data_IF_698349571436
#
_entry.id   IF_698349571436
#
_cell.length_a   1.000
_cell.length_b   1.000
_cell.length_c   1.000
_cell.angle_alpha   90.00
_cell.angle_beta   90.00
_cell.angle_gamma   90.00
#
_symmetry.space_group_name_H-M   'P 1'
#
loop_
_entity.id
_entity.type
_entity.pdbx_description
1 polymer ?
#
# COMPACT_ATOMS: atom_id res chain seq x y z
N UNK A 1 21.66 -2.56 5.68
CA UNK A 1 20.57 -2.35 6.44
C UNK A 1 19.49 -2.28 5.83
N UNK A 2 18.26 -2.48 6.89
CA UNK A 2 17.10 -2.96 6.07
C UNK A 2 16.33 -1.70 6.15
N UNK A 3 15.80 -1.34 4.98
CA UNK A 3 14.54 0.32 4.75
C UNK A 3 13.26 -0.40 4.92
N UNK A 4 12.42 0.57 5.10
CA UNK A 4 11.00 0.26 5.26
C UNK A 4 10.50 1.81 4.42
N UNK A 5 9.33 1.71 3.72
CA UNK A 5 8.70 2.47 3.30
C UNK A 5 7.31 2.52 3.72
N UNK A 6 7.26 3.50 4.41
CA UNK A 6 5.78 3.54 4.71
C UNK A 6 4.86 4.36 4.15
N UNK A 7 3.93 3.89 3.76
CA UNK A 7 2.71 4.67 2.88
C UNK A 7 1.13 4.71 3.91
N UNK A 8 0.59 5.70 3.94
CA UNK A 8 -0.71 5.76 4.57
C UNK A 8 -1.66 6.78 3.47
N UNK A 9 -2.85 5.55 3.25
CA UNK A 9 -3.89 6.11 2.24
C UNK A 9 -4.86 6.64 2.64
N UNK A 10 -4.90 6.96 3.92
CA UNK A 10 -7.06 7.35 4.89
C UNK A 10 -6.97 9.05 4.36
N UNK A 11 -7.89 9.46 4.00
CA UNK A 11 -8.19 10.59 4.03
C UNK A 11 -8.64 11.37 5.32
N UNK A 12 -8.39 10.56 6.79
CA UNK A 12 -8.63 11.09 7.77
C UNK A 12 -7.43 11.25 8.66
N UNK A 13 -6.88 11.67 9.26
CA UNK A 13 -5.84 12.15 10.30
C UNK A 13 -5.29 11.49 10.99
N UNK A 14 -6.74 11.27 11.73
CA UNK A 14 -7.46 10.20 13.07
C UNK A 14 -7.87 8.91 12.27
N UNK A 15 -7.21 7.83 12.14
CA UNK A 15 -7.49 6.82 11.08
C UNK A 15 -7.22 5.11 12.31
N UNK A 16 -8.06 4.71 12.03
CA UNK A 16 -7.74 2.96 12.21
C UNK A 16 -6.65 2.44 11.56
N UNK A 17 -6.27 2.50 10.19
CA UNK A 17 -5.25 2.34 9.37
C UNK A 17 -4.10 2.81 9.84
N UNK A 18 -4.00 4.22 10.04
CA UNK A 18 -2.98 5.05 10.30
C UNK A 18 -2.50 4.77 12.03
N UNK A 19 -3.83 4.54 12.63
CA UNK A 19 -2.72 3.76 14.31
C UNK A 19 -2.13 2.11 14.02
N UNK A 20 -2.58 1.18 12.74
CA UNK A 20 -2.32 -0.44 12.69
C UNK A 20 -0.57 0.09 12.09
N UNK A 21 -0.75 0.88 11.22
CA UNK A 21 0.51 0.96 10.34
C UNK A 21 1.76 1.69 11.26
N UNK A 22 1.22 2.34 11.71
CA UNK A 22 2.34 3.55 12.75
C UNK A 22 2.79 2.26 13.73
N UNK A 23 1.78 1.36 14.40
CA UNK A 23 2.42 0.52 15.30
C UNK A 23 2.95 -0.71 14.92
N UNK A 24 3.01 -0.94 13.73
CA UNK A 24 4.24 -1.83 12.61
C UNK A 24 5.83 -0.75 12.37
N UNK A 25 5.36 0.43 12.15
CA UNK A 25 6.26 1.21 11.57
C UNK A 25 7.17 1.92 12.93
N UNK A 26 6.86 1.99 14.30
CA UNK A 26 7.06 2.28 15.84
C UNK A 26 8.01 0.97 15.88
N UNK A 27 7.33 -0.24 15.90
CA UNK A 27 8.12 -1.30 16.31
C UNK A 27 9.31 -1.95 15.34
N UNK A 28 9.16 -1.94 14.44
CA UNK A 28 10.45 -2.22 13.40
C UNK A 28 11.35 -0.82 13.38
N UNK A 29 11.27 0.12 13.83
CA UNK A 29 12.29 1.04 13.87
C UNK A 29 12.73 0.63 15.12
N UNK A 30 12.41 0.51 15.95
CA UNK A 30 12.22 -0.16 17.39
C UNK A 30 13.50 -1.40 17.31
N UNK A 31 13.46 -2.09 16.67
CA UNK A 31 14.64 -3.32 15.87
C UNK A 31 15.20 -2.96 15.40
N UNK A 32 15.63 -1.93 14.20
CA UNK A 32 16.20 -1.48 13.25
C UNK A 32 17.03 -0.07 13.48
N UNK A 33 17.73 0.54 14.70
CA UNK A 33 17.69 1.56 14.89
C UNK A 33 18.75 2.79 13.97
N UNK A 34 19.48 1.51 13.15
CA UNK A 34 19.87 2.41 12.34
C UNK A 34 19.39 1.64 10.84
N UNK A 35 18.29 1.30 10.37
CA UNK A 35 17.69 1.57 9.64
C UNK A 35 17.12 2.57 8.69
N UNK A 36 16.93 2.34 7.84
CA UNK A 36 16.34 3.57 6.73
C UNK A 36 14.89 3.70 6.80
N UNK A 37 13.93 4.77 7.29
CA UNK A 37 12.49 4.78 7.21
C UNK A 37 12.44 6.06 6.18
N UNK A 38 11.34 5.53 5.58
CA UNK A 38 11.06 6.90 4.63
C UNK A 38 9.29 6.66 4.73
N UNK A 39 8.40 7.37 5.15
CA UNK A 39 7.08 8.07 5.05
C UNK A 39 6.41 9.17 4.01
N UNK A 40 5.14 8.20 3.95
CA UNK A 40 4.30 9.61 2.64
C UNK A 40 2.88 8.99 2.80
N UNK A 41 2.50 10.10 3.15
CA UNK A 41 1.20 10.69 3.18
C UNK A 41 -0.08 10.62 2.04
N UNK A 42 -0.28 10.08 1.19
CA UNK A 42 -1.09 9.97 -0.09
C UNK A 42 -1.93 10.90 -0.19
N UNK A 43 -2.44 11.52 0.77
CA UNK A 43 -3.84 11.84 0.96
C UNK A 43 -3.05 13.59 1.37
N UNK A 44 -2.17 13.99 2.03
CA UNK A 44 -1.59 14.97 2.12
C UNK A 44 -0.30 15.55 1.07
N UNK A 45 0.41 14.29 0.36
CA UNK A 45 0.91 14.87 -1.13
C UNK A 45 0.34 13.91 -2.08
N UNK A 46 -0.66 14.19 -2.70
CA UNK A 46 -1.56 13.60 -3.60
C UNK A 46 -0.71 13.17 -4.60
N UNK A 47 -0.36 12.03 -5.14
CA UNK A 47 0.55 11.62 -6.38
C UNK A 47 -0.90 11.66 -7.44
N UNK A 48 -0.01 12.82 -8.39
CA UNK A 48 -1.21 12.92 -9.89
C UNK A 48 -1.47 11.48 -10.71
N UNK A 49 -2.91 11.95 -11.05
CA UNK A 49 -3.22 10.54 -12.05
C UNK A 49 -2.53 9.95 -13.42
N UNK A 50 -2.42 8.92 -13.74
CA UNK A 50 -1.11 8.63 -14.96
C UNK A 50 -2.04 9.69 -16.36
N UNK A 51 -1.27 9.95 -17.01
CA UNK A 51 -1.36 10.86 -18.63
C UNK A 51 -0.68 10.03 -19.50
N UNK A 52 -0.99 10.82 -20.74
CA UNK A 52 -0.97 10.27 -21.63
C UNK A 52 0.89 9.91 -22.26
N UNK A 53 1.85 10.83 -21.43
CA UNK A 53 3.25 10.97 -21.62
C UNK A 53 3.66 9.89 -20.70
N UNK A 54 3.13 9.22 -19.63
CA UNK A 54 3.23 8.01 -18.73
C UNK A 54 3.06 6.98 -19.43
N UNK A 55 1.91 6.74 -20.72
CA UNK A 55 1.85 5.63 -21.13
C UNK A 55 2.26 5.53 -22.38
N UNK A 56 3.08 6.10 -23.12
CA UNK A 56 4.25 6.36 -24.11
C UNK A 56 5.65 5.87 -23.43
N UNK A 57 5.91 6.20 -21.96
CA UNK A 57 6.93 5.72 -21.36
C UNK A 57 6.48 4.05 -20.68
N UNK A 58 5.60 3.73 -20.79
CA UNK A 58 4.96 2.33 -21.07
C UNK A 58 5.34 1.66 -22.13
N UNK A 59 5.06 1.96 -23.19
CA UNK A 59 5.17 1.55 -24.30
C UNK A 59 6.45 1.59 -24.83
N UNK A 60 6.59 2.31 -24.68
CA UNK A 60 8.60 2.51 -24.87
C UNK A 60 9.10 1.11 -24.38
N UNK A 61 8.92 0.91 -22.57
CA UNK A 61 9.88 0.02 -22.19
C UNK A 61 9.06 -1.51 -23.05
N UNK A 62 7.96 -1.71 -23.22
CA UNK A 62 7.30 -2.94 -24.43
C UNK A 62 8.01 -3.01 -25.38
N UNK A 63 8.92 -2.33 -26.02
CA UNK A 63 9.64 -2.53 -27.18
C UNK A 63 11.54 -2.88 -26.82
N UNK A 64 11.23 -3.10 -25.40
CA UNK A 64 12.56 -3.35 -24.92
C UNK A 64 12.54 -5.09 -24.45
N UNK A 65 13.57 -5.86 -24.98
CA UNK A 65 13.63 -7.11 -24.50
C UNK A 65 13.82 -7.71 -23.12
N UNK A 66 13.85 -6.81 -22.14
CA UNK A 66 13.72 -6.34 -20.76
C UNK A 66 13.69 -5.36 -19.88
N UNK A 67 13.26 -5.29 -18.81
CA UNK A 67 12.60 -4.10 -17.97
C UNK A 67 13.79 -3.29 -16.71
N UNK A 68 14.44 -2.82 -17.10
CA UNK A 68 15.42 -2.34 -15.89
C UNK A 68 15.38 -1.10 -15.05
N UNK A 69 14.81 -1.08 -14.33
CA UNK A 69 13.95 -0.04 -13.54
C UNK A 69 14.46 1.04 -13.39
N UNK A 70 15.67 1.18 -13.15
CA UNK A 70 16.61 2.18 -12.71
C UNK A 70 17.23 2.40 -13.76
N UNK A 71 16.40 2.36 -14.60
CA UNK A 71 17.08 2.83 -16.71
C UNK A 71 16.23 3.29 -17.34
N UNK A 72 14.79 3.24 -16.17
CA UNK A 72 13.36 3.92 -17.33
C UNK A 72 13.68 5.64 -17.93
N UNK A 73 14.27 6.50 -16.88
CA UNK A 73 14.62 7.33 -17.48
C UNK A 73 15.34 7.55 -18.65
N UNK A 74 16.02 6.68 -19.13
CA UNK A 74 17.05 6.59 -20.59
C UNK A 74 15.80 6.54 -21.68
N UNK A 75 14.61 6.50 -21.18
CA UNK A 75 13.87 6.67 -22.19
C UNK A 75 13.04 7.66 -22.63
N UNK A 76 13.07 8.69 -21.81
CA UNK A 76 12.44 9.60 -21.20
C UNK A 76 13.39 10.84 -23.68
N UNK A 77 12.20 11.39 -23.98
CA UNK A 77 12.37 11.79 -25.32
C UNK A 77 11.87 13.06 -25.52
N UNK A 78 10.77 13.32 -24.68
CA UNK A 78 9.88 14.43 -25.07
C UNK A 78 10.33 15.16 -23.66
N UNK A 79 9.84 16.44 -23.74
CA UNK A 79 9.48 17.50 -22.46
C UNK A 79 8.36 16.87 -21.48
N UNK A 80 7.28 16.50 -22.57
CA UNK A 80 6.19 15.93 -21.88
C UNK A 80 6.36 14.61 -21.05
N UNK A 81 7.08 13.62 -21.82
CA UNK A 81 7.30 12.49 -20.77
C UNK A 81 8.55 13.25 -20.18
N UNK A 82 9.23 13.51 -20.01
CA UNK A 82 10.00 14.99 -18.87
C UNK A 82 9.24 14.97 -17.61
N UNK A 83 8.43 15.57 -17.78
CA UNK A 83 7.27 15.84 -17.01
C UNK A 83 6.83 15.24 -16.07
N UNK A 84 6.20 13.58 -17.05
CA UNK A 84 5.78 12.73 -16.60
C UNK A 84 6.41 11.51 -15.73
N UNK A 85 8.19 11.90 -16.23
CA UNK A 85 9.25 11.18 -15.21
C UNK A 85 9.61 11.82 -13.99
N UNK A 86 9.25 12.70 -14.14
CA UNK A 86 9.84 13.88 -12.58
C UNK A 86 8.53 13.78 -11.59
N UNK A 87 7.55 12.99 -12.04
CA UNK A 87 6.63 12.58 -11.11
C UNK A 87 7.21 11.18 -10.80
N UNK A 88 7.25 10.19 -11.50
CA UNK A 88 7.64 8.74 -11.36
C UNK A 88 8.71 8.49 -10.34
N UNK A 89 9.77 9.39 -10.99
CA UNK A 89 11.26 9.25 -10.54
C UNK A 89 11.24 8.62 -9.06
N UNK A 90 11.05 10.18 -8.40
CA UNK A 90 10.96 10.02 -6.70
C UNK A 90 10.23 8.83 -6.18
N UNK A 91 9.18 8.47 -6.67
CA UNK A 91 7.92 7.34 -6.34
C UNK A 91 8.96 5.96 -6.22
N UNK A 92 9.12 5.60 -7.44
CA UNK A 92 9.53 4.24 -7.73
C UNK A 92 11.33 4.49 -7.04
N UNK A 93 12.11 5.39 -7.04
CA UNK A 93 13.14 5.56 -6.09
C UNK A 93 12.90 4.75 -5.35
N UNK A 94 12.04 5.71 -4.14
CA UNK A 94 11.41 5.07 -2.82
C UNK A 94 10.82 3.71 -2.90
N UNK A 95 10.21 3.15 -3.66
CA UNK A 95 10.04 2.06 -3.89
C UNK A 95 11.44 0.98 -3.96
N UNK A 96 11.82 1.32 -5.08
CA UNK A 96 13.57 0.36 -5.25
C UNK A 96 14.38 0.21 -3.96
N UNK A 97 14.10 1.26 -3.15
CA UNK A 97 15.33 1.56 -1.91
C UNK A 97 14.73 0.87 -0.74
N UNK A 98 13.38 0.55 -0.96
CA UNK A 98 13.00 -0.16 0.13
C UNK A 98 12.82 -2.19 0.31
N UNK A 99 13.75 -2.45 1.44
CA UNK A 99 12.98 -4.10 1.61
C UNK A 99 11.79 -4.45 1.98
N UNK A 100 11.13 -3.56 3.06
CA UNK A 100 9.98 -3.47 3.42
C UNK A 100 9.03 -2.31 3.31
N UNK A 101 7.87 -2.98 2.35
CA UNK A 101 6.96 -1.79 2.05
C UNK A 101 5.87 -2.58 2.60
N UNK A 102 5.33 -1.13 3.85
CA UNK A 102 3.91 -0.82 4.70
C UNK A 102 3.04 0.02 4.06
N UNK A 103 2.05 -0.55 4.21
CA UNK A 103 0.96 0.28 3.56
C UNK A 103 -0.59 0.29 4.49
N UNK A 104 -0.72 1.47 4.76
CA UNK A 104 -1.72 1.85 5.76
C UNK A 104 -3.04 2.37 4.57
N UNK A 105 -4.29 1.40 5.06
CA UNK A 105 -5.24 1.79 3.60
C UNK A 105 -6.87 1.60 4.29
N UNK A 106 -7.28 2.75 4.46
CA UNK A 106 -8.75 1.89 5.06
C UNK A 106 -9.44 1.40 3.52
N UNK A 107 -10.80 0.56 3.88
CA UNK A 107 -11.32 0.25 2.98
C UNK A 107 -12.18 0.99 2.37
N UNK A 108 -12.42 1.71 1.24
CA UNK A 108 -13.54 2.64 0.52
C UNK A 108 -13.95 1.74 -0.61
N UNK A 109 -15.72 1.71 -0.28
CA UNK A 109 -16.44 1.49 -1.47
C UNK A 109 -16.08 0.12 -2.11
N UNK A 110 -15.70 -0.75 -0.53
CA UNK A 110 -15.23 -2.21 -1.05
C UNK A 110 -13.47 -2.43 -1.69
N UNK A 111 -12.97 -1.17 -1.94
CA UNK A 111 -11.88 -1.50 -2.75
C UNK A 111 -10.41 -0.65 -1.67
N UNK A 112 -10.00 -0.48 -2.53
CA UNK A 112 -8.77 0.97 -1.86
C UNK A 112 -9.04 2.08 -2.31
N UNK A 113 -8.54 3.00 -1.86
CA UNK A 113 -8.39 4.72 -1.88
C UNK A 113 -7.82 5.06 -3.38
N UNK A 114 -8.84 5.68 -3.57
CA UNK A 114 -7.92 6.33 -5.52
C UNK A 114 -6.56 6.52 -5.07
N UNK A 115 -6.11 7.63 -3.78
CA UNK A 115 -4.78 7.84 -3.45
C UNK A 115 -3.95 6.74 -3.50
N UNK A 116 -4.45 5.61 -2.71
CA UNK A 116 -3.55 4.33 -3.03
C UNK A 116 -3.79 3.69 -4.33
N UNK A 117 -4.68 4.32 -5.11
CA UNK A 117 -4.41 3.39 -6.79
C UNK A 117 -3.54 4.27 -7.52
N UNK A 118 -3.69 5.94 -7.12
CA UNK A 118 -3.12 6.30 -8.36
C UNK A 118 -1.41 6.65 -8.20
N UNK A 119 -0.81 6.00 -6.38
CA UNK A 119 0.08 5.60 -6.39
C UNK A 119 0.67 4.74 -7.02
N UNK A 120 -0.10 3.38 -7.30
CA UNK A 120 0.30 2.28 -7.69
C UNK A 120 0.11 2.34 -8.85
N UNK A 121 -0.89 2.98 -9.88
CA UNK A 121 -0.43 3.53 -11.03
C UNK A 121 0.84 3.50 -11.72
N UNK A 122 1.14 5.23 -10.45
CA UNK A 122 2.24 5.44 -11.20
C UNK A 122 3.73 4.88 -10.97
N UNK A 123 3.77 4.13 -9.87
CA UNK A 123 4.67 3.00 -10.03
C UNK A 123 5.23 1.90 -10.47
N UNK A 124 4.41 1.27 -11.60
CA UNK A 124 4.29 -0.04 -12.10
C UNK A 124 4.18 0.19 -13.55
N UNK A 125 5.53 -0.52 -14.04
CA UNK A 125 5.40 -0.26 -15.12
C UNK A 125 5.84 -2.03 -16.15
N UNK A 126 5.67 -2.40 -16.91
CA UNK A 126 5.38 -3.26 -17.96
C UNK A 126 6.49 -4.65 -17.79
N UNK A 127 6.65 -5.86 -17.02
CA UNK A 127 7.30 -6.87 -17.03
C UNK A 127 8.05 -6.20 -15.63
N UNK A 128 8.04 -5.39 -14.97
CA UNK A 128 8.45 -5.09 -13.78
C UNK A 128 8.65 -6.46 -12.48
N UNK A 129 9.54 -6.23 -11.64
CA UNK A 129 9.95 -7.30 -10.78
C UNK A 129 10.04 -7.01 -8.97
N UNK A 130 9.53 -7.17 -8.04
CA UNK A 130 10.01 -6.61 -6.76
C UNK A 130 10.24 -7.87 -6.29
N UNK A 131 10.19 -9.15 -6.43
CA UNK A 131 10.41 -10.39 -5.65
C UNK A 131 11.16 -10.79 -4.31
N UNK A 132 11.70 -9.61 -4.35
CA UNK A 132 13.00 -9.35 -2.56
C UNK A 132 11.94 -8.67 -2.20
N UNK A 133 11.62 -7.71 -2.28
CA UNK A 133 10.63 -7.33 -1.09
C UNK A 133 9.69 -7.69 -0.01
N UNK A 134 9.17 -7.16 0.04
CA UNK A 134 7.95 -7.90 1.67
C UNK A 134 7.41 -6.64 1.39
N UNK A 135 5.62 -7.44 1.45
CA UNK A 135 4.64 -6.14 1.67
C UNK A 135 3.81 -6.54 2.88
N UNK A 136 3.44 -5.30 3.19
CA UNK A 136 2.52 -5.66 4.47
C UNK A 136 1.53 -5.10 4.69
N UNK A 137 0.17 -5.20 4.25
CA UNK A 137 -0.82 -4.21 4.13
C UNK A 137 -1.27 -4.42 5.75
N UNK A 138 -1.95 -3.04 6.08
CA UNK A 138 -3.03 -2.49 8.03
C UNK A 138 -3.72 -2.12 7.03
N UNK A 139 -5.36 -2.90 6.89
CA UNK A 139 -6.75 -1.82 6.68
C UNK A 139 -7.50 -2.18 7.96
N UNK A 140 -8.14 -1.08 7.78
CA UNK A 140 -9.59 -0.87 8.41
C UNK A 140 -10.56 -0.96 7.61
N UNK A 141 -11.65 -1.68 8.14
CA UNK A 141 -12.57 -2.05 7.09
C UNK A 141 -14.30 -1.59 8.22
N UNK A 142 -15.43 -0.87 7.65
CA UNK A 142 -16.17 -0.47 8.32
C UNK A 142 -17.07 -1.65 8.33
N UNK A 143 -17.10 -2.72 7.62
CA UNK A 143 -17.86 -3.99 7.65
C UNK A 143 -16.79 -5.18 8.69
N UNK A 144 -17.85 -6.99 8.45
CA UNK A 144 -16.91 -7.68 8.91
C UNK A 144 -16.91 -8.80 7.32
N UNK A 145 -15.37 -8.82 7.00
CA UNK A 145 -15.35 -9.35 5.33
C UNK A 145 -14.36 -11.13 5.46
N UNK A 146 -14.12 -10.94 7.05
CA UNK A 146 -13.40 -12.27 7.28
C UNK A 146 -14.15 -13.35 6.41
N UNK A 147 -13.65 -14.83 6.52
CA UNK A 147 -14.29 -16.14 6.09
C UNK A 147 -15.58 -15.91 6.74
N UNK A 148 -16.55 -16.34 6.18
CA UNK A 148 -17.59 -16.52 6.48
C UNK A 148 -18.96 -15.34 7.10
N UNK A 149 -18.15 -14.20 7.22
CA UNK A 149 -18.91 -13.54 6.74
C UNK A 149 -19.98 -12.76 6.02
N UNK A 150 -20.72 -12.05 5.93
CA UNK A 150 -21.83 -11.89 5.48
C UNK A 150 -21.56 -11.40 4.05
N UNK A 151 -20.42 -10.21 4.32
CA UNK A 151 -19.78 -9.19 3.43
C UNK A 151 -17.98 -9.81 3.18
N UNK A 152 -17.74 -11.06 2.87
CA UNK A 152 -16.55 -11.74 2.62
C UNK A 152 -16.68 -11.59 1.20
N UNK A 153 -17.56 -11.99 0.11
CA UNK A 153 -17.56 -12.24 -1.30
C UNK A 153 -17.26 -10.38 -1.37
N UNK A 154 -17.41 -9.59 -1.02
CA UNK A 154 -17.37 -7.90 -0.98
C UNK A 154 -15.87 -7.37 -0.68
N UNK A 155 -14.85 -8.35 -0.47
CA UNK A 155 -13.62 -7.75 -0.36
C UNK A 155 -12.98 -7.49 -1.48
N UNK A 156 -12.49 -6.71 -2.39
CA UNK A 156 -12.04 -6.57 -3.50
C UNK A 156 -10.94 -5.99 -3.20
N UNK A 157 -10.84 -5.45 -1.95
CA UNK A 157 -9.53 -4.32 -1.19
C UNK A 157 -8.61 -5.80 -0.98
N UNK A 158 -8.31 -6.39 -0.61
CA UNK A 158 -7.38 -7.61 -0.36
C UNK A 158 -6.73 -8.50 -1.61
N UNK A 159 -8.31 -8.94 -2.51
CA UNK A 159 -8.10 -9.58 -3.26
C UNK A 159 -7.16 -8.66 -4.28
N UNK A 160 -7.92 -7.20 -4.53
CA UNK A 160 -7.07 -6.81 -5.75
C UNK A 160 -5.49 -6.38 -5.16
N UNK A 161 -5.56 -5.93 -4.50
CA UNK A 161 -3.91 -5.62 -3.56
C UNK A 161 -2.86 -7.01 -4.02
N UNK A 162 -3.75 -8.13 -3.41
CA UNK A 162 -3.31 -9.77 -3.55
C UNK A 162 -2.60 -9.99 -4.97
N UNK A 163 -3.56 -10.13 -5.83
CA UNK A 163 -3.94 -10.26 -7.25
C UNK A 163 -2.93 -9.44 -8.12
N UNK A 164 -3.14 -7.98 -7.63
CA UNK A 164 -2.03 -6.82 -8.50
C UNK A 164 -0.38 -6.81 -7.85
N UNK A 165 0.05 -7.70 -6.77
CA UNK A 165 0.94 -7.68 -6.14
C UNK A 165 2.17 -8.86 -6.62
N UNK A 166 1.41 -9.72 -7.03
CA UNK A 166 1.38 -11.45 -7.40
C UNK A 166 1.83 -11.33 -9.13
N UNK A 167 0.55 -10.37 -9.76
CA UNK A 167 0.73 -10.35 -11.22
C UNK A 167 1.97 -9.18 -11.55
N UNK A 168 2.22 -8.12 -11.35
CA UNK A 168 2.54 -6.75 -11.37
C UNK A 168 4.35 -7.28 -11.04
N UNK A 169 4.34 -7.34 -9.25
CA UNK A 169 5.85 -7.24 -9.16
C UNK A 169 6.27 -8.74 -8.20
N UNK A 170 5.58 -9.43 -8.94
CA UNK A 170 5.36 -11.35 -8.51
C UNK A 170 6.24 -11.82 -7.18
N UNK A 171 5.61 -10.60 -6.16
CA UNK A 171 5.04 -10.86 -4.88
C UNK A 171 3.89 -11.46 -4.36
N UNK A 172 4.19 -12.91 -4.29
CA UNK A 172 2.74 -13.83 -3.48
C UNK A 172 2.60 -13.62 -2.31
N UNK A 173 4.04 -13.68 -1.01
CA UNK A 173 3.89 -13.53 0.28
C UNK A 173 2.96 -12.43 1.04
N UNK A 174 2.42 -11.64 0.21
CA UNK A 174 1.93 -10.00 0.87
C UNK A 174 1.42 -10.86 2.18
N UNK A 175 1.03 -10.04 3.38
CA UNK A 175 0.95 -10.16 4.64
C UNK A 175 -0.11 -9.03 5.10
N UNK A 176 -1.85 -9.42 5.03
CA UNK A 176 -2.58 -8.37 5.66
C UNK A 176 -2.59 -8.51 7.15
N UNK A 177 -3.32 -7.47 7.88
CA UNK A 177 -3.74 -7.36 9.20
C UNK A 177 -4.97 -6.23 8.90
N UNK A 178 -6.05 -7.15 9.72
CA UNK A 178 -7.50 -6.03 9.52
C UNK A 178 -7.81 -5.82 10.40
N UNK A 179 -8.47 -4.81 11.08
CA UNK A 179 -9.64 -4.13 11.75
C UNK A 179 -10.53 -4.07 11.44
N UNK A 180 -11.71 -4.57 11.47
CA UNK A 180 -13.04 -4.79 10.89
C UNK A 180 -14.58 -4.18 12.35
N UNK A 181 -15.53 -3.99 11.30
CA UNK A 181 -16.58 -3.36 12.24
C UNK A 181 -16.29 -2.27 12.44
N UNK A 182 -15.72 -1.15 11.65
CA UNK A 182 -15.14 -0.17 12.13
C UNK A 182 -16.34 0.78 12.23
N UNK A 183 -17.01 0.81 10.99
CA UNK A 183 -18.14 1.56 11.32
C UNK A 183 -19.31 1.74 12.69
N UNK A 184 -19.15 0.59 13.91
CA UNK A 184 -19.74 0.45 14.74
C UNK A 184 -19.39 1.62 15.94
N UNK A 185 -18.24 1.83 15.53
CA UNK A 185 -17.79 3.48 16.33
C UNK A 185 -18.83 4.42 15.87
N UNK A 186 -19.10 4.20 15.31
CA UNK A 186 -20.39 6.19 14.45
C UNK A 186 -21.88 5.35 14.12
N UNK A 187 -22.08 4.32 14.26
CA UNK A 187 -23.10 3.73 13.60
C UNK A 187 -24.34 3.17 14.59
N UNK A 188 -24.73 3.99 14.82
CA UNK A 188 -25.84 3.73 16.39
C UNK A 188 -26.26 1.72 15.79
N UNK A 189 -26.80 1.77 14.72
CA UNK A 189 -27.33 0.34 14.20
C UNK A 189 -26.59 -0.89 14.45
N UNK A 190 -25.51 -0.47 14.53
CA UNK A 190 -24.12 -1.22 15.18
C UNK A 190 -23.19 -1.25 16.00
N UNK A 191 -23.86 -0.34 16.90
CA UNK A 191 -23.43 -0.15 18.44
C UNK A 191 -23.47 -1.64 18.85
N UNK A 192 -24.51 -2.54 19.00
CA UNK A 192 -24.38 -4.08 19.49
C UNK A 192 -23.03 -4.46 19.00
N UNK A 193 -22.33 -4.71 18.06
CA UNK A 193 -21.58 -5.45 17.42
C UNK A 193 -19.93 -4.26 18.15
N UNK A 194 -20.23 -3.47 18.73
CA UNK A 194 -18.38 -3.00 19.23
C UNK A 194 -17.80 -3.51 20.08
N UNK A 195 -18.23 -4.42 20.66
CA UNK A 195 -17.09 -5.22 21.24
C UNK A 195 -16.49 -6.51 20.14
N UNK A 196 -16.71 -6.67 19.35
CA UNK A 196 -16.35 -6.97 18.34
C UNK A 196 -15.21 -6.31 17.58
N UNK A 197 -15.61 -5.61 17.35
CA UNK A 197 -14.63 -4.14 16.63
C UNK A 197 -13.61 -3.82 17.20
N UNK A 198 -13.83 -3.87 18.66
CA UNK A 198 -12.81 -3.77 20.00
C UNK A 198 -11.60 -4.53 20.13
N UNK A 199 -12.38 -6.01 20.10
CA UNK A 199 -11.34 -7.13 20.11
C UNK A 199 -10.77 -7.48 18.55
N UNK A 200 -11.48 -6.97 17.42
CA UNK A 200 -10.20 -6.87 15.77
C UNK A 200 -9.70 -5.98 15.76
N UNK A 201 -9.54 -4.80 16.34
CA UNK A 201 -8.87 -3.88 16.55
C UNK A 201 -7.51 -3.88 17.69
N UNK A 202 -8.31 -5.06 18.10
CA UNK A 202 -6.75 -4.98 19.62
C UNK A 202 -5.44 -6.02 19.28
N UNK A 203 -6.62 -6.78 18.44
CA UNK A 203 -5.58 -8.25 17.97
C UNK A 203 -5.14 -7.69 16.87
N UNK A 204 -5.51 -7.11 15.60
CA UNK A 204 -4.74 -6.14 14.72
C UNK A 204 -3.60 -5.42 15.25
N UNK A 205 -3.48 -4.71 16.63
CA UNK A 205 -2.30 -4.19 16.68
C UNK A 205 -1.19 -4.42 17.08
N UNK A 206 -1.85 -5.97 18.35
CA UNK A 206 -0.79 -7.10 18.32
C UNK A 206 -0.55 -7.60 17.31
N UNK A 207 -0.87 -8.18 16.09
CA UNK A 207 -0.33 -8.31 15.61
C UNK A 207 0.51 -7.59 14.02
N UNK A 208 0.38 -6.45 14.28
CA UNK A 208 1.26 -5.53 13.29
C UNK A 208 2.57 -5.17 14.28
N UNK A 209 2.82 -5.00 15.19
CA UNK A 209 3.74 -5.24 16.46
C UNK A 209 4.19 -6.00 16.31
N UNK A 210 3.85 -7.59 16.24
CA UNK A 210 4.95 -8.94 16.16
C UNK A 210 5.32 -9.00 14.82
N UNK A 211 5.05 -8.67 13.70
CA UNK A 211 5.03 -8.98 12.42
C UNK A 211 6.44 -8.45 12.25
N UNK A 212 6.11 -7.08 13.02
CA UNK A 212 7.82 -5.75 12.79
C UNK A 212 8.54 -6.57 13.15
N UNK A 213 8.76 -7.93 13.90
CA UNK A 213 10.25 -8.78 14.14
C UNK A 213 10.38 -9.58 13.57
N UNK A 214 10.08 -9.67 12.37
CA UNK A 214 10.05 -10.95 11.21
C UNK A 214 10.60 -10.63 10.12
N UNK A 215 10.85 -9.07 9.73
CA UNK A 215 11.18 -8.18 9.27
C UNK A 215 12.65 -7.25 9.45
#
# INVERSE_FOLDING_TARGET
>A
MSTLLHLDASARSQSISRELSAAFADAWRARHPGGGYRYRDLTAEPVPFIGEAWTELCDAVLTLPSTHLERLGDLVRTPAQAAAWGIVEPLLSELLSADVILIGTPMYNYSVPAALKAWLDQVTFPRMTLEHRRFVVTSARGGAYSPGAPKAAYDYQERFLRDFFAGHFAVSDTVFVHAELANSRQDPALAHRRAEHDASYADALATARALAGEY
#
